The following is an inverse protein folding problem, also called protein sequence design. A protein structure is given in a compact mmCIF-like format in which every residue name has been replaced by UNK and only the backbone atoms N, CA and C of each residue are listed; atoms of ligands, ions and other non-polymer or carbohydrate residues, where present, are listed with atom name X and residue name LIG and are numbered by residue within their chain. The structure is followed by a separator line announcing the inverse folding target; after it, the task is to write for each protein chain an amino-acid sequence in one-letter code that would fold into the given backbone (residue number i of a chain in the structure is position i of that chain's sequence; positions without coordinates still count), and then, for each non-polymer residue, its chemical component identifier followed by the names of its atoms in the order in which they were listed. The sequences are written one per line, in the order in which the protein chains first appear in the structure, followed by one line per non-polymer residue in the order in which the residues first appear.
data_IF_858074211464
#
_entry.id   IF_858074211464
#
_cell.length_a   1.000
_cell.length_b   1.000
_cell.length_c   1.000
_cell.angle_alpha   90.00
_cell.angle_beta   90.00
_cell.angle_gamma   90.00
#
_symmetry.space_group_name_H-M   'P 1'
#
loop_
_entity.id
_entity.type
_entity.pdbx_description
1 polymer ?
#
# COMPACT_ATOMS: atom_id res chain seq x y z
N UNK A 1 -45.42 -45.82 -26.97
CA UNK A 1 -44.44 -44.38 -26.47
C UNK A 1 -45.41 -43.22 -26.12
N UNK A 2 -45.74 -42.73 -25.38
CA UNK A 2 -46.78 -41.65 -25.26
C UNK A 2 -45.53 -40.28 -25.35
N UNK A 3 -45.37 -39.84 -26.21
CA UNK A 3 -45.21 -37.96 -26.07
C UNK A 3 -45.93 -37.50 -25.58
N UNK A 4 -45.46 -36.54 -24.58
CA UNK A 4 -46.32 -35.60 -23.64
C UNK A 4 -45.58 -34.63 -24.65
N UNK A 5 -46.64 -33.15 -25.32
CA UNK A 5 -46.50 -32.66 -25.81
C UNK A 5 -47.19 -31.12 -24.84
N UNK A 6 -45.94 -30.64 -24.07
CA UNK A 6 -46.46 -29.80 -23.54
C UNK A 6 -46.93 -28.47 -24.93
N UNK A 7 -47.76 -27.97 -24.55
CA UNK A 7 -48.30 -26.79 -25.34
C UNK A 7 -48.38 -25.42 -24.32
N UNK A 8 -47.44 -25.19 -23.88
CA UNK A 8 -47.42 -24.17 -23.32
C UNK A 8 -47.92 -22.55 -24.07
N UNK A 9 -49.23 -22.41 -23.67
CA UNK A 9 -49.77 -21.04 -23.94
C UNK A 9 -48.56 -19.92 -23.84
N UNK A 10 -49.02 -19.55 -25.40
CA UNK A 10 -48.23 -18.10 -25.35
C UNK A 10 -47.93 -17.17 -24.24
N UNK A 11 -48.91 -17.01 -23.96
CA UNK A 11 -49.03 -15.87 -22.50
C UNK A 11 -47.99 -16.48 -21.12
N UNK A 12 -48.04 -17.38 -21.01
CA UNK A 12 -46.80 -18.19 -19.77
C UNK A 12 -45.50 -17.88 -20.58
N UNK A 13 -45.11 -18.18 -21.68
CA UNK A 13 -44.24 -18.19 -22.00
C UNK A 13 -43.68 -16.87 -22.11
N UNK A 14 -44.73 -15.51 -22.82
CA UNK A 14 -43.71 -13.91 -22.26
C UNK A 14 -43.67 -13.81 -20.94
N UNK A 15 -45.04 -14.43 -19.80
CA UNK A 15 -44.22 -14.01 -18.88
C UNK A 15 -43.21 -14.61 -18.10
N UNK A 16 -42.77 -15.84 -18.46
CA UNK A 16 -41.63 -16.22 -18.05
C UNK A 16 -40.46 -15.93 -18.29
N UNK A 17 -40.44 -15.19 -19.30
CA UNK A 17 -39.46 -14.24 -20.17
C UNK A 17 -39.00 -12.78 -19.25
N UNK A 18 -40.21 -12.24 -19.04
CA UNK A 18 -40.53 -11.07 -18.51
C UNK A 18 -39.78 -11.15 -16.93
N UNK A 19 -40.09 -12.62 -16.54
CA UNK A 19 -39.16 -12.68 -14.66
C UNK A 19 -38.22 -12.86 -14.80
N UNK A 20 -37.74 -13.22 -15.81
CA UNK A 20 -36.40 -13.72 -16.10
C UNK A 20 -35.27 -12.81 -16.25
N UNK A 21 -35.73 -11.75 -17.02
CA UNK A 21 -34.48 -10.23 -17.18
C UNK A 21 -34.03 -9.38 -16.19
N UNK A 22 -34.94 -9.58 -15.05
CA UNK A 22 -34.34 -8.79 -13.93
C UNK A 22 -33.51 -9.56 -12.76
N UNK A 23 -33.67 -11.00 -12.96
CA UNK A 23 -32.50 -11.80 -12.64
C UNK A 23 -31.42 -11.82 -13.11
N UNK A 24 -31.33 -11.44 -14.68
CA UNK A 24 -30.05 -11.59 -14.75
C UNK A 24 -29.41 -10.10 -14.87
N UNK A 25 -30.12 -8.80 -14.61
CA UNK A 25 -29.50 -7.81 -14.28
C UNK A 25 -28.70 -7.42 -12.67
N UNK A 26 -28.66 -8.71 -12.20
CA UNK A 26 -28.19 -8.42 -10.82
C UNK A 26 -26.59 -8.50 -11.26
N UNK A 27 -25.81 -9.40 -12.18
CA UNK A 27 -24.65 -9.15 -12.20
C UNK A 27 -23.49 -8.21 -12.34
N UNK A 28 -24.39 -6.99 -13.10
CA UNK A 28 -23.64 -5.93 -13.46
C UNK A 28 -23.13 -4.51 -12.14
N UNK A 29 -23.28 -5.17 -11.12
CA UNK A 29 -23.49 -3.95 -9.80
C UNK A 29 -21.65 -4.38 -9.17
N UNK A 30 -20.80 -4.86 -10.01
CA UNK A 30 -19.29 -5.15 -10.00
C UNK A 30 -18.75 -4.50 -10.14
N UNK A 31 -18.54 -3.59 -11.12
CA UNK A 31 -17.44 -3.64 -12.01
C UNK A 31 -17.56 -1.41 -11.79
N UNK A 32 -18.58 -1.12 -11.23
CA UNK A 32 -18.15 -0.35 -10.17
C UNK A 32 -18.69 0.34 -8.91
N UNK A 33 -18.04 -0.62 -8.56
CA UNK A 33 -18.09 -0.79 -6.87
C UNK A 33 -17.41 0.28 -6.15
N UNK A 34 -18.45 0.88 -5.20
CA UNK A 34 -17.36 2.12 -4.36
C UNK A 34 -16.31 1.21 -3.72
N UNK A 35 -16.31 -0.22 -2.94
CA UNK A 35 -15.06 -1.13 -2.61
C UNK A 35 -14.10 -0.73 -3.01
N UNK A 36 -14.18 -0.81 -4.87
CA UNK A 36 -12.65 0.01 -5.00
C UNK A 36 -11.84 1.06 -5.11
N UNK A 37 -12.78 1.72 -4.70
CA UNK A 37 -12.01 3.10 -4.09
C UNK A 37 -11.88 2.96 -2.78
N UNK A 38 -12.28 2.25 -2.10
CA UNK A 38 -12.51 2.22 -0.74
C UNK A 38 -10.37 1.85 0.07
N UNK A 39 -10.14 3.53 0.22
CA UNK A 39 -8.50 3.30 0.70
C UNK A 39 -8.38 2.64 1.89
N UNK A 40 -7.78 1.04 2.16
CA UNK A 40 -7.49 0.27 3.09
C UNK A 40 -7.27 0.96 4.54
N UNK A 41 -8.20 0.72 5.34
CA UNK A 41 -7.67 1.17 6.55
C UNK A 41 -6.53 0.39 7.24
N UNK A 42 -5.47 1.00 6.89
CA UNK A 42 -4.03 0.66 7.28
C UNK A 42 -3.05 1.58 8.10
N UNK A 43 -2.98 1.84 8.39
CA UNK A 43 -1.55 2.75 9.69
C UNK A 43 -0.39 3.41 8.50
N UNK A 44 -0.58 3.27 7.43
CA UNK A 44 0.48 3.54 6.52
C UNK A 44 -0.36 4.39 5.42
N UNK A 45 0.57 5.21 4.02
CA UNK A 45 -0.02 5.63 3.32
C UNK A 45 0.51 4.78 1.66
N UNK A 46 -0.09 5.10 0.74
CA UNK A 46 0.54 4.22 -0.09
C UNK A 46 0.60 5.03 -1.91
N UNK A 47 1.66 4.95 -2.84
CA UNK A 47 1.51 5.78 -3.88
C UNK A 47 2.07 4.58 -5.25
N UNK A 48 1.48 4.94 -6.69
CA UNK A 48 2.33 3.99 -7.26
C UNK A 48 2.90 5.04 -8.35
N UNK A 49 3.75 5.06 -8.96
CA UNK A 49 4.65 5.78 -10.28
C UNK A 49 5.62 4.93 -11.04
N UNK A 50 5.49 5.10 -11.86
CA UNK A 50 6.06 4.20 -13.06
C UNK A 50 5.75 3.03 -12.50
N UNK A 51 6.92 2.24 -12.17
CA UNK A 51 7.09 1.07 -12.14
C UNK A 51 7.49 0.48 -10.89
N UNK A 52 7.22 1.70 -9.46
CA UNK A 52 7.88 1.45 -8.64
C UNK A 52 6.18 1.63 -7.58
N UNK A 53 5.63 0.95 -6.82
CA UNK A 53 4.86 0.90 -5.63
C UNK A 53 5.24 1.09 -4.66
N UNK A 54 4.85 2.31 -3.75
CA UNK A 54 5.25 2.23 -2.29
C UNK A 54 3.96 1.85 -1.29
N UNK A 55 4.15 1.40 -0.56
CA UNK A 55 3.15 0.57 0.74
C UNK A 55 3.77 1.06 1.52
N UNK A 56 2.25 0.81 2.67
CA UNK A 56 2.51 0.71 3.72
C UNK A 56 3.40 1.76 4.88
N UNK A 57 3.86 2.98 3.94
CA UNK A 57 4.52 4.23 4.39
C UNK A 57 3.75 5.00 5.63
N UNK A 58 4.56 4.66 6.35
CA UNK A 58 4.43 5.52 7.98
C UNK A 58 5.74 5.71 8.80
N UNK A 59 5.26 7.06 9.49
CA UNK A 59 6.08 7.12 10.74
C UNK A 59 6.01 6.07 11.80
N UNK A 60 6.97 5.24 12.36
CA UNK A 60 7.26 4.51 13.51
C UNK A 60 7.45 5.16 14.76
N UNK A 61 6.91 5.79 15.20
CA UNK A 61 7.40 6.12 16.76
C UNK A 61 6.57 5.65 18.15
N UNK A 62 7.29 5.64 19.57
CA UNK A 62 6.42 5.70 20.60
C UNK A 62 5.67 7.02 20.88
N UNK A 63 4.55 6.55 21.20
CA UNK A 63 3.61 7.99 21.63
C UNK A 63 3.39 7.97 22.44
N UNK A 64 3.75 9.07 23.19
CA UNK A 64 3.83 9.21 24.82
C UNK A 64 2.74 10.46 25.56
N UNK A 65 2.36 11.17 24.18
CA UNK A 65 1.67 12.39 24.28
C UNK A 65 1.02 12.90 22.75
N UNK A 66 1.05 14.23 22.77
CA UNK A 66 -0.20 14.67 21.69
C UNK A 66 0.30 14.94 20.55
N UNK A 67 1.57 15.24 20.71
CA UNK A 67 3.34 15.72 19.66
C UNK A 67 5.00 14.45 20.01
N UNK A 68 5.40 14.87 19.24
CA UNK A 68 6.69 14.33 19.21
C UNK A 68 7.96 15.55 19.29
N UNK A 69 8.48 15.83 20.09
CA UNK A 69 9.54 17.01 20.10
C UNK A 69 10.66 16.64 19.25
N UNK A 70 11.19 18.06 18.89
CA UNK A 70 12.11 18.26 17.56
C UNK A 70 13.35 17.43 18.48
N UNK A 71 14.49 17.18 17.78
CA UNK A 71 15.71 16.75 18.16
C UNK A 71 15.51 14.89 18.48
N UNK A 72 14.21 14.40 18.14
CA UNK A 72 13.68 13.11 18.51
C UNK A 72 14.36 12.58 17.35
N UNK A 73 14.70 11.24 17.51
CA UNK A 73 14.59 10.19 16.24
C UNK A 73 13.70 9.16 16.06
N UNK A 74 13.10 9.28 14.59
CA UNK A 74 11.52 8.03 14.66
C UNK A 74 12.28 7.15 13.56
N UNK A 75 11.60 6.17 13.63
CA UNK A 75 11.78 4.84 12.15
C UNK A 75 10.93 5.46 11.22
N UNK A 76 11.07 5.37 10.08
CA UNK A 76 10.47 5.31 8.59
C UNK A 76 10.11 4.24 8.01
N UNK A 77 9.00 3.52 8.17
CA UNK A 77 8.98 1.89 7.76
C UNK A 77 7.61 2.26 6.27
N UNK A 78 8.63 1.51 5.69
CA UNK A 78 7.46 1.00 4.14
C UNK A 78 8.20 -0.32 3.34
N UNK A 79 7.40 -0.79 2.05
CA UNK A 79 7.95 -1.36 1.15
C UNK A 79 7.63 -0.82 0.07
N UNK A 80 8.58 -1.37 -0.66
CA UNK A 80 8.52 -0.62 -1.76
C UNK A 80 8.94 -1.81 -3.14
N UNK A 81 7.56 -1.88 -4.08
CA UNK A 81 7.56 -3.04 -4.75
C UNK A 81 7.72 -2.84 -6.18
N UNK A 82 8.72 -3.48 -7.09
CA UNK A 82 9.25 -3.17 -8.02
C UNK A 82 8.30 -4.39 -9.35
N UNK A 83 7.54 -3.30 -9.68
CA UNK A 83 6.40 -3.82 -10.84
C UNK A 83 6.99 -4.29 -12.04
N UNK A 84 8.31 -4.09 -12.42
CA UNK A 84 9.09 -4.16 -14.14
C UNK A 84 9.20 -5.76 -13.86
N UNK A 85 9.37 -6.71 -14.47
CA UNK A 85 9.40 -8.07 -14.57
C UNK A 85 11.14 -8.01 -14.48
N UNK A 86 11.60 -7.19 -15.36
CA UNK A 86 13.45 -7.41 -16.43
C UNK A 86 14.04 -5.89 -15.48
N UNK A 87 13.78 -4.89 -15.28
CA UNK A 87 14.62 -4.07 -14.60
C UNK A 87 14.54 -3.78 -12.88
N UNK A 88 15.76 -3.89 -12.24
CA UNK A 88 16.14 -3.28 -10.89
C UNK A 88 16.30 -2.17 -11.02
N UNK A 89 15.99 -1.08 -9.91
CA UNK A 89 15.91 -0.04 -9.52
C UNK A 89 16.06 0.20 -8.32
N UNK A 90 16.86 1.20 -7.61
CA UNK A 90 17.41 1.61 -6.46
C UNK A 90 16.93 2.75 -5.51
N UNK A 91 16.43 2.60 -4.29
CA UNK A 91 16.06 3.75 -3.70
C UNK A 91 17.51 4.34 -3.29
N UNK A 92 17.85 5.39 -3.96
CA UNK A 92 19.21 6.37 -3.42
C UNK A 92 18.98 7.51 -2.49
N UNK A 93 17.55 7.66 -2.07
CA UNK A 93 17.56 8.75 -1.05
C UNK A 93 16.57 8.85 -0.98
N UNK A 94 16.23 9.43 0.78
CA UNK A 94 14.48 9.97 0.87
C UNK A 94 14.90 11.35 1.36
N UNK A 95 14.20 12.47 1.33
CA UNK A 95 13.66 13.24 1.95
C UNK A 95 12.67 14.33 2.49
N UNK A 96 12.58 14.67 3.69
CA UNK A 96 11.57 15.06 4.02
C UNK A 96 11.75 16.63 4.79
N UNK A 97 10.68 17.26 4.85
CA UNK A 97 10.58 18.81 5.68
C UNK A 97 10.44 18.68 7.22
N UNK A 98 10.35 17.34 7.93
CA UNK A 98 9.97 17.42 9.14
C UNK A 98 11.56 17.11 9.73
N UNK A 99 12.66 17.14 8.67
CA UNK A 99 14.18 16.41 9.40
C UNK A 99 15.06 16.15 8.62
N UNK A 100 16.23 15.44 8.93
CA UNK A 100 16.79 14.44 8.18
C UNK A 100 16.70 13.39 7.81
N UNK A 101 16.32 12.68 6.89
CA UNK A 101 16.56 10.90 6.91
C UNK A 101 17.91 10.52 6.48
N UNK A 102 17.97 9.43 7.19
CA UNK A 102 19.37 8.57 7.03
C UNK A 102 18.84 6.89 6.70
N UNK A 103 19.38 6.62 5.32
CA UNK A 103 19.28 5.46 5.21
C UNK A 103 20.89 4.48 5.60
N UNK A 104 20.46 3.01 6.26
CA UNK A 104 21.67 2.70 6.92
C UNK A 104 20.67 1.18 6.98
N UNK A 105 21.89 0.36 6.33
CA UNK A 105 21.50 -1.56 6.10
C UNK A 105 21.13 -1.68 4.77
N UNK A 106 21.40 -2.38 4.43
CA UNK A 106 21.59 -2.86 2.85
C UNK A 106 21.90 -2.21 1.86
N UNK A 107 21.91 -2.20 0.43
CA UNK A 107 21.88 -0.91 -0.71
C UNK A 107 21.22 -0.07 -1.19
N UNK A 108 19.73 -0.94 -0.58
CA UNK A 108 18.77 0.36 -1.36
C UNK A 108 18.37 -0.48 -2.87
N UNK A 109 18.90 -1.75 -2.63
CA UNK A 109 18.69 -2.30 -3.89
C UNK A 109 16.82 -2.93 -4.34
N UNK A 110 16.05 -2.57 -5.24
CA UNK A 110 14.84 -2.69 -5.44
C UNK A 110 14.92 -3.91 -6.61
N UNK A 111 15.06 -5.16 -6.80
CA UNK A 111 15.20 -6.01 -8.08
C UNK A 111 13.79 -6.12 -8.64
N UNK A 112 13.93 -6.81 -9.87
CA UNK A 112 13.17 -6.48 -10.66
C UNK A 112 11.87 -7.60 -11.01
N UNK A 113 11.02 -7.05 -10.26
CA UNK A 113 9.63 -8.05 -10.07
C UNK A 113 9.83 -8.36 -8.40
N UNK A 114 10.89 -7.60 -7.62
CA UNK A 114 10.92 -7.83 -6.17
C UNK A 114 10.40 -6.19 -5.37
N UNK A 115 11.02 -6.84 -4.31
CA UNK A 115 10.50 -5.88 -2.96
C UNK A 115 11.88 -5.33 -1.88
N UNK A 116 12.27 -4.42 -1.56
CA UNK A 116 12.82 -3.89 -0.67
C UNK A 116 12.10 -3.39 0.23
N UNK A 117 12.48 -3.92 1.99
CA UNK A 117 11.95 -3.46 3.18
C UNK A 117 12.38 -2.66 3.81
N UNK A 118 12.02 -1.20 4.37
CA UNK A 118 12.36 -0.48 4.98
C UNK A 118 12.00 -0.34 6.40
N UNK A 119 12.57 -0.84 7.26
CA UNK A 119 12.21 -0.90 8.97
C UNK A 119 11.20 -2.45 8.90
N UNK A 120 11.00 -2.48 10.12
CA UNK A 120 10.31 -3.86 10.63
C UNK A 120 9.10 -3.28 10.80
N UNK A 121 8.06 -3.71 9.96
CA UNK A 121 6.35 -3.90 10.22
C UNK A 121 6.72 -4.47 11.22
N UNK A 122 5.32 -3.69 12.21
CA UNK A 122 4.99 -4.65 13.45
C UNK A 122 4.39 -5.65 13.16
N UNK A 123 4.75 -6.48 14.21
CA UNK A 123 3.45 -7.47 13.85
C UNK A 123 4.39 -8.68 12.91
N UNK A 124 5.59 -8.34 12.34
CA UNK A 124 6.67 -9.83 12.02
C UNK A 124 7.36 -10.08 12.71
N UNK A 125 6.75 -10.77 13.79
CA UNK A 125 7.65 -11.77 14.58
C UNK A 125 8.42 -12.99 13.64
N UNK A 126 8.44 -13.04 12.30
CA UNK A 126 8.91 -13.95 11.26
C UNK A 126 10.31 -13.18 11.06
N UNK A 127 11.60 -14.17 11.46
CA UNK A 127 12.45 -13.91 11.28
C UNK A 127 12.87 -13.73 9.28
N UNK A 128 13.54 -12.43 9.11
CA UNK A 128 13.70 -12.84 7.19
C UNK A 128 13.76 -14.05 6.90
N UNK A 129 13.12 -14.08 5.66
CA UNK A 129 13.87 -16.10 5.40
C UNK A 129 14.85 -15.40 4.91
N UNK A 130 15.60 -16.47 3.44
CA UNK A 130 16.84 -16.43 3.21
C UNK A 130 17.12 -15.35 1.80
N UNK A 131 15.55 -14.93 1.48
CA UNK A 131 15.71 -13.80 0.44
C UNK A 131 15.14 -12.36 0.72
N UNK A 132 14.89 -12.22 1.95
CA UNK A 132 14.81 -11.23 2.54
C UNK A 132 15.90 -10.22 3.26
N UNK A 133 16.81 -11.22 3.83
CA UNK A 133 18.19 -10.54 4.30
C UNK A 133 19.05 -9.72 3.43
N UNK A 134 19.25 -9.68 2.27
CA UNK A 134 19.86 -8.80 1.71
C UNK A 134 19.31 -7.44 1.25
N UNK A 135 17.60 -7.36 1.33
CA UNK A 135 17.17 -6.30 0.70
C UNK A 135 15.84 -5.53 1.61
N UNK A 136 16.99 -5.93 3.13
CA UNK A 136 16.39 -4.94 4.14
C UNK A 136 17.23 -3.83 4.37
N UNK A 137 16.55 -2.81 4.10
CA UNK A 137 17.11 -1.52 5.08
C UNK A 137 16.06 -0.85 6.26
N UNK A 138 17.02 0.42 6.86
CA UNK A 138 16.47 1.15 8.03
C UNK A 138 16.98 2.25 7.37
N UNK A 139 15.55 2.99 7.83
CA UNK A 139 15.08 4.59 7.45
C UNK A 139 15.01 5.20 9.07
N UNK A 140 15.50 5.85 9.30
CA UNK A 140 15.74 7.01 10.79
C UNK A 140 15.69 8.44 10.24
N UNK A 141 14.50 9.10 11.05
CA UNK A 141 14.21 10.59 10.56
C UNK A 141 14.71 11.38 11.71
N UNK A 142 15.78 12.19 11.90
CA UNK A 142 16.24 13.35 12.90
C UNK A 142 15.37 14.25 12.71
N UNK A 143 14.48 14.12 13.35
CA UNK A 143 13.15 15.51 14.11
C UNK A 143 14.14 16.79 13.82
N UNK A 144 14.20 17.98 12.75
CA UNK A 144 14.32 19.06 12.82
C UNK A 144 13.45 20.09 13.45
N UNK A 145 11.65 19.49 13.55
CA UNK A 145 10.61 20.54 14.03
C UNK A 145 9.92 19.27 14.56
N UNK A 146 9.37 19.44 15.75
CA UNK A 146 8.06 18.76 16.46
C UNK A 146 6.73 18.24 15.17
N UNK A 147 6.59 16.65 15.48
CA UNK A 147 5.18 16.46 14.75
C UNK A 147 4.29 16.00 15.98
N UNK A 148 3.09 16.53 15.11
CA UNK A 148 1.68 15.82 16.11
C UNK A 148 0.92 14.70 15.28
N UNK A 149 0.76 13.96 16.56
CA UNK A 149 0.03 12.67 16.31
C UNK A 149 -1.60 12.83 15.02
N UNK A 150 -1.94 12.22 14.35
CA UNK A 150 -2.88 12.50 13.56
C UNK A 150 -2.91 13.20 12.43
N UNK A 151 -1.41 14.02 12.31
CA UNK A 151 -1.06 14.67 10.74
C UNK A 151 -0.31 13.66 10.02
N UNK A 152 -0.18 13.79 8.55
CA UNK A 152 0.77 13.73 7.73
C UNK A 152 1.88 14.25 7.56
N UNK A 153 3.14 13.80 7.28
CA UNK A 153 4.09 14.83 6.77
C UNK A 153 4.77 14.00 5.49
N UNK A 154 5.04 15.34 4.49
CA UNK A 154 5.50 14.98 3.35
C UNK A 154 7.18 14.46 3.27
N UNK A 155 6.80 13.50 2.25
CA UNK A 155 8.16 12.70 2.69
C UNK A 155 8.41 12.60 0.59
N UNK A 156 9.89 12.64 -0.10
CA UNK A 156 10.05 12.28 -1.23
C UNK A 156 11.10 11.21 -1.49
N UNK A 157 10.62 10.14 -1.86
CA UNK A 157 11.53 9.16 -2.67
C UNK A 157 12.20 9.64 -3.40
N UNK A 158 13.81 8.84 -3.65
CA UNK A 158 14.03 9.17 -4.60
C UNK A 158 14.65 7.69 -5.43
N UNK A 159 14.28 7.69 -6.47
CA UNK A 159 15.00 6.36 -7.31
C UNK A 159 15.56 6.82 -8.16
N UNK A 160 16.69 5.76 -8.51
CA UNK A 160 17.29 5.60 -9.40
C UNK A 160 16.99 5.74 -10.87
N UNK A 161 15.81 5.07 -11.25
CA UNK A 161 15.70 4.87 -12.39
C UNK A 161 14.01 5.34 -12.47
N UNK A 162 13.19 4.82 -11.73
CA UNK A 162 11.61 5.05 -11.69
C UNK A 162 11.60 6.95 -10.97
N UNK A 163 12.70 7.29 -10.76
CA UNK A 163 12.42 9.03 -10.33
C UNK A 163 12.09 9.36 -8.89
N UNK A 164 11.23 10.15 -9.14
CA UNK A 164 11.05 10.89 -7.31
C UNK A 164 9.48 10.61 -7.37
N UNK A 165 9.05 10.75 -6.36
CA UNK A 165 7.30 10.31 -6.22
C UNK A 165 7.53 11.24 -4.17
N UNK A 166 6.58 11.79 -4.32
CA UNK A 166 6.13 12.45 -2.95
C UNK A 166 4.95 11.91 -2.18
N UNK A 167 4.97 11.68 -1.33
CA UNK A 167 3.51 11.24 -0.34
C UNK A 167 3.35 11.65 1.26
N UNK A 168 2.47 11.81 1.48
CA UNK A 168 1.92 12.43 2.82
C UNK A 168 1.83 10.87 3.45
N UNK A 169 2.85 10.84 4.84
CA UNK A 169 3.26 9.98 5.55
C UNK A 169 2.93 9.95 6.89
N UNK A 170 1.62 9.17 8.02
CA UNK A 170 0.98 9.57 9.04
C UNK A 170 2.17 9.06 9.62
N UNK A 171 1.58 9.58 10.86
CA UNK A 171 2.49 8.46 11.71
C UNK A 171 1.69 7.53 12.52
N UNK A 172 2.00 6.72 12.87
CA UNK A 172 1.77 5.40 13.51
C UNK A 172 1.68 5.37 14.67
N UNK A 173 0.70 5.02 15.35
CA UNK A 173 0.76 4.61 16.80
C UNK A 173 2.04 3.15 17.12
N UNK A 174 2.97 3.34 17.63
CA UNK A 174 4.26 2.44 17.78
C UNK A 174 3.24 1.67 18.81
N UNK A 175 3.56 0.21 18.83
CA UNK A 175 3.00 -0.52 19.85
C UNK A 175 3.31 -0.15 21.41
N UNK A 176 2.45 -0.25 22.36
CA UNK A 176 2.62 0.44 23.54
C UNK A 176 3.50 -0.50 24.10
#
# INVERSE_FOLDING_TARGET
MNRFKIRLPGRAAVALIVLLIPALAGCGAGQISQMAVQEPAVNGNKVTFNNVALRDVRIQAAQTGDFIERGRTVDLVLVAVNQAPDITDRLVGITSDIGTVTLSGGDGQLPAGGMLFIGTPEGRNVAPGPMDSNNAAKATVALAKPITNGLAYNFTFNFEKAGQASVMVPISAGLA
#
